data_IF_371626309676
#
_entry.id   IF_371626309676
#
_cell.length_a   1.000
_cell.length_b   1.000
_cell.length_c   1.000
_cell.angle_alpha   90.00
_cell.angle_beta   90.00
_cell.angle_gamma   90.00
#
_symmetry.space_group_name_H-M   'P 1'
#
loop_
_entity.id
_entity.type
_entity.pdbx_description
1 polymer ?
#
# COMPACT_ATOMS: atom_id res chain seq x y z
N UNK A 1 -38.00 105.05 4.07
CA UNK A 1 -38.63 104.13 4.70
C UNK A 1 -37.39 103.47 5.40
N UNK A 2 -36.73 103.48 6.46
CA UNK A 2 -35.90 102.45 6.83
C UNK A 2 -35.99 101.91 8.24
N UNK A 3 -36.33 100.39 8.14
CA UNK A 3 -36.45 99.78 9.22
C UNK A 3 -35.44 99.09 10.27
N UNK A 4 -34.75 99.75 11.57
CA UNK A 4 -33.79 99.24 12.01
C UNK A 4 -33.83 97.89 12.18
N UNK A 5 -32.56 96.55 12.03
CA UNK A 5 -32.69 95.62 12.81
C UNK A 5 -31.41 95.50 13.71
N UNK A 6 -32.34 95.47 14.84
CA UNK A 6 -31.24 95.63 16.14
C UNK A 6 -30.83 94.41 16.51
N UNK A 7 -28.99 93.61 16.10
CA UNK A 7 -28.59 92.69 16.10
C UNK A 7 -28.47 92.58 17.41
N UNK A 8 -28.20 91.80 18.81
CA UNK A 8 -28.26 91.96 20.27
C UNK A 8 -26.85 91.07 19.93
N UNK A 9 -25.83 90.85 20.03
CA UNK A 9 -24.84 89.99 19.94
C UNK A 9 -24.99 89.63 21.77
N UNK A 10 -25.30 88.54 22.10
CA UNK A 10 -24.82 87.81 23.38
C UNK A 10 -23.70 87.11 23.69
N UNK A 11 -23.25 88.40 24.50
CA UNK A 11 -21.54 87.91 25.05
C UNK A 11 -22.14 86.98 26.06
N UNK A 12 -21.72 85.68 25.63
CA UNK A 12 -21.75 84.98 26.89
C UNK A 12 -21.03 84.92 27.40
N UNK A 13 -20.96 84.99 28.84
CA UNK A 13 -19.57 85.11 29.95
C UNK A 13 -19.17 84.29 30.21
N UNK A 14 -17.75 84.89 30.16
CA UNK A 14 -16.07 83.76 30.06
C UNK A 14 -16.84 82.15 31.05
N UNK A 15 -17.46 82.72 32.11
CA UNK A 15 -17.29 81.12 33.28
C UNK A 15 -18.50 79.96 32.21
N UNK A 16 -18.99 80.18 31.90
CA UNK A 16 -20.58 79.33 31.15
C UNK A 16 -19.81 78.41 29.77
N UNK A 17 -18.70 78.94 29.69
CA UNK A 17 -18.02 78.46 28.01
C UNK A 17 -16.89 77.45 29.20
N UNK A 18 -16.22 77.86 30.23
CA UNK A 18 -15.60 76.50 30.74
C UNK A 18 -15.94 75.91 31.49
N UNK A 19 -17.33 76.04 32.04
CA UNK A 19 -17.68 74.86 32.44
C UNK A 19 -18.62 73.83 31.36
N UNK A 20 -19.00 74.55 30.05
CA UNK A 20 -19.16 73.92 28.91
C UNK A 20 -17.97 72.88 28.24
N UNK A 21 -17.02 73.28 28.87
CA UNK A 21 -15.40 72.82 27.76
C UNK A 21 -15.50 71.67 28.60
N UNK A 22 -15.21 71.67 30.18
CA UNK A 22 -15.37 70.89 31.47
C UNK A 22 -16.04 69.72 30.99
N UNK A 23 -17.25 70.19 31.00
CA UNK A 23 -18.17 68.83 30.46
C UNK A 23 -18.27 67.66 29.30
N UNK A 24 -17.77 68.90 28.28
CA UNK A 24 -16.98 68.31 27.13
C UNK A 24 -16.08 67.05 27.08
N UNK A 25 -15.06 67.42 28.23
CA UNK A 25 -14.07 66.72 28.14
C UNK A 25 -14.07 65.17 29.22
N UNK A 26 -15.00 65.68 30.00
CA UNK A 26 -15.41 64.57 31.13
C UNK A 26 -16.77 63.53 30.05
N UNK A 27 -17.27 63.58 29.34
CA UNK A 27 -17.85 63.31 27.93
C UNK A 27 -17.24 62.35 27.43
N UNK A 28 -16.04 63.09 26.59
CA UNK A 28 -15.12 61.99 25.60
C UNK A 28 -14.28 61.12 26.91
N UNK A 29 -13.46 61.60 27.66
CA UNK A 29 -13.11 60.54 28.67
C UNK A 29 -14.13 58.99 29.01
N UNK A 30 -14.98 59.74 29.42
CA UNK A 30 -16.25 58.60 29.64
C UNK A 30 -16.44 57.70 28.58
N UNK A 31 -16.21 57.94 27.53
CA UNK A 31 -16.58 57.60 26.02
C UNK A 31 -15.36 56.87 25.47
N UNK A 32 -14.48 57.32 25.55
CA UNK A 32 -12.36 56.97 25.02
C UNK A 32 -12.55 56.04 25.84
N UNK A 33 -12.57 55.54 27.26
CA UNK A 33 -12.38 54.74 27.74
C UNK A 33 -13.02 53.17 27.73
N UNK A 34 -13.83 53.63 26.75
CA UNK A 34 -14.70 51.89 26.47
C UNK A 34 -14.04 51.58 25.19
N UNK A 35 -13.10 51.93 24.20
CA UNK A 35 -12.56 52.10 22.56
C UNK A 35 -11.23 51.41 22.77
N UNK A 36 -10.60 51.22 23.91
CA UNK A 36 -9.55 50.36 24.25
C UNK A 36 -9.65 49.18 24.68
N UNK A 37 -10.96 48.38 24.84
CA UNK A 37 -10.69 47.11 25.28
C UNK A 37 -11.05 45.81 23.92
N UNK A 38 -10.78 46.61 22.93
CA UNK A 38 -10.67 45.51 21.59
C UNK A 38 -9.74 44.60 22.15
N UNK A 39 -9.89 43.33 22.75
CA UNK A 39 -9.91 42.11 22.89
C UNK A 39 -9.10 41.85 21.60
N UNK A 40 -8.02 41.70 20.85
CA UNK A 40 -7.23 41.36 20.02
C UNK A 40 -7.55 39.73 19.77
N UNK A 41 -8.55 39.01 19.44
CA UNK A 41 -8.59 37.45 19.52
C UNK A 41 -7.37 37.59 18.56
N UNK A 42 -6.09 36.74 18.73
CA UNK A 42 -5.11 36.14 18.01
C UNK A 42 -5.51 34.69 17.92
N UNK A 43 -6.66 34.81 16.56
CA UNK A 43 -6.45 33.44 15.90
C UNK A 43 -5.54 32.92 15.63
N UNK A 44 -5.09 31.48 16.23
CA UNK A 44 -4.12 30.42 16.18
C UNK A 44 -4.19 29.53 15.36
N UNK A 45 -3.85 29.48 14.05
CA UNK A 45 -3.61 28.67 13.11
C UNK A 45 -3.10 27.70 13.53
N UNK A 46 -3.34 26.36 13.41
CA UNK A 46 -3.04 25.29 13.77
C UNK A 46 -2.87 24.56 13.07
N UNK A 47 -1.81 24.29 12.17
CA UNK A 47 -1.41 23.59 11.34
C UNK A 47 -1.97 21.63 11.41
N UNK A 48 -3.03 21.39 10.22
CA UNK A 48 -3.02 19.61 10.64
C UNK A 48 -2.45 19.15 9.58
N UNK A 49 -1.93 18.59 9.86
CA UNK A 49 -1.51 17.38 8.45
C UNK A 49 -1.67 16.09 8.44
N UNK A 50 -2.00 15.90 6.85
CA UNK A 50 -2.95 14.86 6.57
C UNK A 50 -2.13 13.64 6.26
N UNK A 51 -1.88 12.51 6.17
CA UNK A 51 -1.24 12.25 5.49
C UNK A 51 -1.57 10.60 5.51
N UNK A 52 -0.88 9.71 4.45
CA UNK A 52 -1.60 8.65 4.08
C UNK A 52 -1.14 7.89 2.63
N UNK A 53 -1.26 6.92 2.37
CA UNK A 53 -0.71 5.73 1.40
C UNK A 53 -2.04 4.97 0.91
N UNK A 54 -1.42 5.33 -0.95
CA UNK A 54 -2.67 4.66 -1.30
C UNK A 54 -1.93 3.03 -1.99
N UNK A 55 -2.79 2.31 -1.87
CA UNK A 55 -1.95 0.91 -2.03
C UNK A 55 -2.61 -0.16 -3.03
N UNK A 56 -1.90 -0.45 -3.88
CA UNK A 56 -2.97 -1.78 -4.44
C UNK A 56 -2.95 -2.78 -3.48
N UNK A 57 -4.54 -3.14 -3.27
CA UNK A 57 -4.56 -4.76 -2.58
C UNK A 57 -3.95 -5.38 -3.34
N UNK A 58 -3.44 -6.54 -2.27
CA UNK A 58 -2.93 -8.25 -2.99
C UNK A 58 -4.09 -8.66 -3.27
N UNK A 59 -3.72 -9.75 -4.24
CA UNK A 59 -4.53 -10.75 -4.91
C UNK A 59 -5.10 -11.94 -3.80
N UNK A 60 -6.02 -12.49 -3.75
CA UNK A 60 -6.59 -13.45 -3.26
C UNK A 60 -6.20 -14.59 -3.62
N UNK A 61 -4.85 -15.44 -3.42
CA UNK A 61 -4.87 -16.83 -3.87
C UNK A 61 -5.41 -18.35 -3.54
N UNK A 62 -6.11 -18.78 -4.14
CA UNK A 62 -7.08 -20.07 -3.83
C UNK A 62 -7.50 -19.09 -2.76
N UNK A 63 -8.15 -18.52 -2.63
CA UNK A 63 -9.32 -17.96 -1.50
C UNK A 63 -8.46 -17.69 -0.22
N UNK A 64 -7.19 -17.91 -0.26
CA UNK A 64 -6.58 -18.02 0.96
C UNK A 64 -6.39 -18.83 1.69
N UNK A 65 -6.83 -20.26 0.89
CA UNK A 65 -6.93 -21.67 1.62
C UNK A 65 -5.49 -21.81 0.95
N UNK A 66 -4.78 -23.07 1.70
CA UNK A 66 -3.30 -23.61 1.41
C UNK A 66 -3.74 -24.93 0.32
N UNK A 67 -2.79 -24.55 -0.58
CA UNK A 67 -2.51 -24.99 -1.67
C UNK A 67 -1.73 -26.59 -1.28
N UNK A 68 -2.34 -27.48 -1.93
CA UNK A 68 -1.65 -28.89 -1.56
C UNK A 68 -1.23 -29.40 -2.53
N UNK A 69 -0.06 -30.21 -2.99
CA UNK A 69 0.76 -30.99 -3.70
C UNK A 69 0.88 -32.29 -3.33
N UNK A 70 0.23 -32.70 -3.62
CA UNK A 70 0.36 -34.37 -3.19
C UNK A 70 0.93 -34.92 -4.46
N UNK A 71 1.93 -36.27 -4.47
CA UNK A 71 3.05 -36.80 -5.16
C UNK A 71 2.92 -38.03 -5.17
N UNK A 72 2.61 -38.81 -3.83
CA UNK A 72 1.84 -40.28 -3.54
C UNK A 72 3.27 -40.79 -3.57
N UNK A 73 3.57 -42.01 -3.67
CA UNK A 73 5.29 -42.88 -3.33
C UNK A 73 5.75 -42.87 -4.98
N UNK A 74 6.98 -41.90 -4.57
CA UNK A 74 7.93 -42.08 -5.45
C UNK A 74 8.83 -42.96 -5.57
N UNK A 75 9.24 -43.52 -6.37
CA UNK A 75 10.87 -44.25 -6.46
C UNK A 75 11.98 -43.45 -6.26
N UNK A 76 12.90 -44.11 -5.72
CA UNK A 76 14.24 -42.76 -5.75
C UNK A 76 15.11 -43.22 -7.46
N UNK A 77 15.03 -44.35 -7.51
CA UNK A 77 15.28 -44.62 -9.04
C UNK A 77 14.75 -43.21 -10.25
N UNK A 78 13.91 -43.00 -9.96
CA UNK A 78 12.68 -42.31 -11.00
C UNK A 78 12.14 -40.80 -10.50
N UNK A 79 12.81 -40.27 -9.58
CA UNK A 79 11.98 -39.49 -8.92
C UNK A 79 12.13 -38.25 -10.32
N UNK A 80 12.84 -37.81 -10.86
CA UNK A 80 12.51 -36.80 -11.93
C UNK A 80 11.76 -37.21 -13.45
N UNK A 81 11.13 -38.07 -13.18
CA UNK A 81 10.60 -38.57 -14.36
C UNK A 81 9.74 -37.63 -14.61
N UNK A 82 8.78 -37.16 -15.89
CA UNK A 82 7.76 -36.75 -15.77
C UNK A 82 5.92 -36.78 -15.62
N UNK A 83 6.35 -38.27 -15.80
CA UNK A 83 4.76 -38.87 -14.86
C UNK A 83 4.64 -38.69 -13.41
N UNK A 84 5.40 -38.23 -12.76
CA UNK A 84 5.73 -37.71 -11.45
C UNK A 84 5.40 -35.94 -11.18
N UNK A 85 5.45 -35.71 -11.86
CA UNK A 85 4.60 -33.94 -12.77
C UNK A 85 3.34 -33.99 -11.90
N UNK A 86 2.76 -32.76 -11.06
CA UNK A 86 1.75 -32.18 -10.88
C UNK A 86 1.44 -30.94 -11.29
N UNK A 87 0.52 -30.58 -12.30
CA UNK A 87 -0.03 -29.90 -12.52
C UNK A 87 -1.09 -28.97 -11.58
N UNK A 88 -0.92 -27.58 -11.19
CA UNK A 88 -2.29 -27.21 -10.26
C UNK A 88 -2.82 -26.34 -11.35
N UNK A 89 -4.00 -26.11 -10.85
CA UNK A 89 -4.68 -24.51 -11.16
C UNK A 89 -5.07 -24.00 -10.31
N UNK A 90 -5.19 -23.08 -10.00
CA UNK A 90 -5.61 -22.33 -8.49
C UNK A 90 -6.57 -21.02 -8.84
N UNK A 91 -7.67 -20.41 -8.33
CA UNK A 91 -8.05 -19.51 -8.60
C UNK A 91 -7.59 -18.25 -8.24
N UNK A 92 -7.91 -16.93 -8.89
CA UNK A 92 -7.16 -15.79 -8.60
C UNK A 92 -8.28 -14.72 -8.46
N UNK A 93 -8.34 -14.23 -7.23
CA UNK A 93 -9.57 -12.98 -7.76
C UNK A 93 -8.23 -11.44 -6.88
N UNK A 94 -8.39 -10.78 -7.55
CA UNK A 94 -7.36 -9.40 -7.46
C UNK A 94 -8.86 -8.45 -7.38
N UNK A 95 -9.20 -7.57 -6.52
CA UNK A 95 -9.94 -6.26 -6.08
C UNK A 95 -9.57 -5.24 -6.66
N UNK A 96 -7.98 -5.32 -7.59
CA UNK A 96 -7.60 -4.35 -8.32
C UNK A 96 -7.23 -4.74 -9.44
N UNK A 97 -7.32 -5.18 -10.78
CA UNK A 97 -6.56 -6.07 -12.17
C UNK A 97 -6.15 -4.82 -13.06
N UNK A 98 -5.84 -4.11 -13.00
CA UNK A 98 -4.60 -3.23 -13.85
C UNK A 98 -3.11 -3.44 -14.76
N UNK A 99 -2.86 -3.61 -15.83
CA UNK A 99 -1.43 -3.59 -15.81
C UNK A 99 -1.19 -5.69 -16.17
N UNK A 100 0.55 -5.74 -15.92
CA UNK A 100 0.92 -6.77 -15.51
C UNK A 100 0.40 -7.62 -14.04
N UNK A 101 -0.26 -8.99 -14.42
CA UNK A 101 0.46 -9.62 -13.36
C UNK A 101 1.78 -10.20 -13.20
N UNK A 102 2.19 -10.07 -12.04
CA UNK A 102 3.25 -11.02 -11.73
C UNK A 102 2.96 -11.74 -10.26
N UNK A 103 3.89 -12.99 -10.18
CA UNK A 103 3.75 -13.80 -9.24
C UNK A 103 5.50 -13.66 -8.51
N UNK A 104 4.79 -13.83 -6.98
CA UNK A 104 6.03 -13.75 -6.10
C UNK A 104 6.04 -15.15 -5.34
N UNK A 105 6.88 -16.34 -5.72
CA UNK A 105 7.20 -17.40 -4.48
C UNK A 105 7.95 -17.45 -3.73
N UNK A 106 8.16 -17.44 -2.22
CA UNK A 106 8.77 -17.39 -1.72
C UNK A 106 9.07 -18.41 -0.63
N UNK A 107 10.00 -18.85 -0.44
CA UNK A 107 10.28 -20.88 0.10
C UNK A 107 12.54 -21.20 -0.17
N UNK A 108 12.60 -21.89 0.54
CA UNK A 108 13.83 -22.48 0.79
C UNK A 108 14.34 -23.26 -0.79
N UNK A 109 15.42 -22.18 -1.66
CA UNK A 109 16.06 -22.27 -2.46
C UNK A 109 16.69 -23.81 -2.15
N UNK A 110 16.85 -24.32 -3.15
CA UNK A 110 17.68 -25.77 -3.23
C UNK A 110 19.14 -25.49 -3.95
N UNK A 111 20.12 -24.51 -2.61
CA UNK A 111 21.62 -24.29 -3.56
C UNK A 111 21.35 -23.41 -4.35
N UNK A 112 22.04 -23.27 -5.62
CA UNK A 112 21.41 -22.56 -6.43
C UNK A 112 20.63 -22.43 -7.54
N UNK A 113 19.76 -23.63 -7.07
CA UNK A 113 18.47 -23.75 -8.29
C UNK A 113 17.14 -22.81 -7.66
N UNK A 114 16.94 -21.60 -7.97
CA UNK A 114 16.33 -20.80 -7.42
C UNK A 114 14.91 -21.50 -7.70
N UNK A 115 14.86 -22.08 -8.72
CA UNK A 115 13.56 -22.37 -9.25
C UNK A 115 13.30 -23.90 -8.37
N UNK A 116 13.87 -24.56 -7.37
CA UNK A 116 13.66 -25.95 -6.66
C UNK A 116 13.59 -25.42 -5.01
N UNK A 117 12.32 -25.91 -4.87
CA UNK A 117 12.05 -26.22 -3.58
C UNK A 117 13.06 -26.87 -2.48
N UNK A 118 13.69 -26.81 -1.56
CA UNK A 118 14.76 -27.54 -0.77
C UNK A 118 13.34 -28.29 0.05
N UNK A 119 13.40 -29.72 0.21
CA UNK A 119 12.73 -30.88 1.18
C UNK A 119 13.50 -30.93 2.23
N UNK A 120 12.88 -31.61 3.33
CA UNK A 120 13.73 -32.46 4.42
C UNK A 120 14.48 -33.23 4.01
N UNK A 121 14.41 -33.74 3.37
CA UNK A 121 15.87 -35.03 2.01
C UNK A 121 16.85 -34.22 1.61
N UNK A 122 17.58 -34.86 2.14
CA UNK A 122 19.03 -33.81 1.01
C UNK A 122 18.94 -34.33 -0.40
N UNK A 123 19.42 -33.53 -1.17
CA UNK A 123 19.56 -33.92 -2.51
C UNK A 123 18.13 -33.94 -3.25
N UNK A 124 17.47 -33.62 -2.97
CA UNK A 124 15.90 -33.99 -2.86
C UNK A 124 15.18 -32.47 -2.72
N UNK A 125 14.75 -32.01 -3.97
CA UNK A 125 13.81 -30.67 -3.95
C UNK A 125 12.52 -30.83 -4.97
N UNK A 126 12.21 -29.74 -4.97
CA UNK A 126 10.43 -29.98 -6.05
C UNK A 126 10.76 -28.42 -7.18
N UNK A 127 10.89 -28.60 -8.02
CA UNK A 127 11.24 -27.90 -9.18
C UNK A 127 10.00 -27.39 -9.60
N UNK A 128 9.81 -25.83 -9.36
CA UNK A 128 8.67 -25.25 -10.00
C UNK A 128 8.75 -24.43 -11.09
N UNK A 129 7.61 -24.41 -12.19
CA UNK A 129 7.60 -23.20 -13.59
C UNK A 129 6.00 -23.16 -13.34
N UNK A 130 6.01 -21.92 -14.24
CA UNK A 130 5.21 -21.17 -14.33
C UNK A 130 4.00 -22.07 -15.87
N UNK A 131 2.99 -22.55 -15.78
CA UNK A 131 2.17 -23.39 -16.62
C UNK A 131 1.87 -24.22 -16.75
N UNK A 132 1.37 -24.97 -17.63
CA UNK A 132 1.54 -26.71 -18.36
C UNK A 132 2.86 -26.80 -18.11
N UNK A 133 3.73 -27.85 -18.04
CA UNK A 133 5.21 -27.91 -18.59
C UNK A 133 6.06 -27.31 -17.94
N UNK A 134 7.23 -27.22 -18.26
CA UNK A 134 8.88 -27.03 -17.85
C UNK A 134 9.15 -26.16 -18.34
N UNK A 135 9.01 -25.40 -19.81
CA UNK A 135 9.54 -24.49 -20.49
C UNK A 135 9.64 -23.15 -19.55
N UNK A 136 9.28 -22.76 -18.41
CA UNK A 136 9.29 -21.11 -18.07
C UNK A 136 9.42 -21.79 -15.90
N UNK A 137 10.63 -21.30 -15.86
CA UNK A 137 11.19 -21.59 -14.05
C UNK A 137 10.18 -20.54 -13.31
N UNK A 138 9.94 -21.24 -12.31
CA UNK A 138 9.26 -20.53 -11.37
C UNK A 138 10.13 -20.05 -10.24
N UNK A 139 10.98 -18.42 -10.16
CA UNK A 139 11.91 -18.66 -9.50
C UNK A 139 11.57 -18.14 -7.56
N UNK A 140 12.08 -18.92 -7.23
CA UNK A 140 11.66 -18.43 -5.65
C UNK A 140 12.49 -17.39 -5.07
N UNK A 141 11.80 -16.44 -4.34
CA UNK A 141 12.35 -15.54 -4.00
C UNK A 141 11.46 -14.09 -4.78
N UNK A 142 12.60 -12.81 -4.88
CA UNK A 142 12.49 -11.85 -5.47
C UNK A 142 12.16 -11.50 -6.81
N UNK A 143 12.04 -12.92 -7.89
CA UNK A 143 11.95 -12.94 -8.94
C UNK A 143 13.43 -11.99 -9.69
N UNK A 144 13.81 -13.19 -10.68
CA UNK A 144 14.80 -12.12 -11.80
C UNK A 144 14.49 -11.82 -12.90
N UNK A 145 14.13 -10.75 -13.21
CA UNK A 145 14.63 -10.57 -14.64
C UNK A 145 14.01 -9.29 -15.10
N UNK A 146 13.09 -8.42 -14.46
CA UNK A 146 12.73 -7.45 -15.20
C UNK A 146 13.09 -6.19 -14.31
N UNK A 147 14.09 -6.60 -13.29
CA UNK A 147 14.31 -4.90 -12.58
C UNK A 147 14.12 -4.46 -11.08
N UNK A 148 12.52 -5.62 -11.14
CA UNK A 148 11.60 -5.31 -9.43
C UNK A 148 11.54 -6.01 -9.18
N UNK A 149 12.48 -6.61 -8.45
CA UNK A 149 12.64 -7.47 -7.34
C UNK A 149 11.63 -7.40 -6.05
N UNK A 150 10.94 -6.70 -6.35
CA UNK A 150 10.03 -6.69 -5.03
C UNK A 150 8.58 -7.28 -5.68
N UNK A 151 8.38 -7.39 -6.58
CA UNK A 151 6.96 -7.63 -7.43
C UNK A 151 6.50 -8.98 -7.25
N UNK A 152 8.13 -9.62 -7.91
CA UNK A 152 7.94 -11.03 -8.45
C UNK A 152 8.38 -11.03 -10.03
N UNK A 153 7.84 -12.50 -10.73
CA UNK A 153 7.80 -12.66 -11.61
C UNK A 153 6.49 -12.23 -12.62
N UNK A 154 6.70 -11.81 -14.33
CA UNK A 154 5.53 -11.48 -14.36
C UNK A 154 4.83 -13.13 -15.26
N UNK A 155 3.51 -12.83 -15.32
CA UNK A 155 2.69 -14.09 -14.99
C UNK A 155 2.21 -13.66 -16.75
N UNK A 156 2.30 -14.80 -17.75
CA UNK A 156 2.95 -14.85 -19.00
C UNK A 156 1.31 -15.64 -19.71
N UNK A 157 0.52 -15.85 -18.70
CA UNK A 157 -0.85 -16.75 -19.34
C UNK A 157 -1.45 -16.56 -17.93
N UNK A 158 -3.01 -16.24 -17.56
CA UNK A 158 -3.94 -16.70 -16.94
C UNK A 158 -4.88 -15.41 -16.41
N UNK A 159 -3.92 -14.75 -15.89
CA UNK A 159 -4.21 -13.07 -15.39
C UNK A 159 -4.11 -11.80 -16.68
N UNK A 160 -4.70 -11.57 -17.09
CA UNK A 160 -4.64 -10.44 -17.74
C UNK A 160 -5.62 -9.39 -17.86
N UNK A 161 -5.13 -8.31 -17.01
CA UNK A 161 -6.41 -7.18 -16.62
C UNK A 161 -7.87 -7.77 -16.17
N UNK A 162 -7.87 -8.97 -15.32
CA UNK A 162 -9.21 -9.03 -14.58
C UNK A 162 -9.36 -9.33 -13.21
N UNK A 163 -10.24 -9.12 -12.70
CA UNK A 163 -10.40 -9.57 -11.49
C UNK A 163 -10.05 -10.61 -10.63
N UNK A 164 -10.68 -11.37 -11.77
CA UNK A 164 -10.92 -13.04 -11.44
C UNK A 164 -10.09 -13.96 -12.57
N UNK A 165 -9.88 -15.05 -12.38
CA UNK A 165 -8.42 -15.86 -13.30
C UNK A 165 -7.85 -17.06 -12.46
N UNK A 166 -7.13 -17.38 -13.20
CA UNK A 166 -6.82 -18.25 -12.44
C UNK A 166 -4.87 -18.64 -13.18
N UNK A 167 -4.12 -18.78 -11.91
CA UNK A 167 -2.81 -19.23 -12.30
C UNK A 167 -2.46 -20.42 -12.03
N UNK A 168 -1.82 -21.19 -13.11
CA UNK A 168 -1.15 -22.39 -13.25
C UNK A 168 0.09 -22.68 -13.31
N UNK A 169 0.59 -23.73 -11.97
CA UNK A 169 1.82 -24.10 -12.25
C UNK A 169 2.33 -25.50 -12.18
N UNK A 170 3.57 -25.64 -12.64
CA UNK A 170 3.63 -27.70 -12.82
C UNK A 170 4.79 -27.53 -11.47
N UNK A 171 4.54 -28.45 -10.89
CA UNK A 171 5.72 -28.68 -9.90
C UNK A 171 5.81 -30.32 -10.05
N UNK A 172 7.77 -30.70 -10.31
CA UNK A 172 8.35 -31.60 -10.61
C UNK A 172 9.05 -31.94 -9.38
N UNK A 173 9.32 -33.37 -8.97
CA UNK A 173 10.32 -33.78 -7.95
C UNK A 173 11.35 -33.86 -8.34
N UNK A 174 12.71 -33.22 -7.60
CA UNK A 174 13.69 -32.95 -8.76
C UNK A 174 14.99 -33.67 -7.37
N UNK A 175 15.86 -34.27 -8.22
CA UNK A 175 17.39 -34.70 -7.73
C UNK A 175 18.33 -33.78 -8.09
N UNK A 176 19.26 -33.37 -7.08
CA UNK A 176 20.62 -32.38 -7.68
C UNK A 176 21.66 -33.65 -7.84
N UNK A 177 21.88 -33.48 -9.16
CA UNK A 177 22.85 -34.71 -9.84
C UNK A 177 22.30 -36.69 -9.52
N UNK A 178 23.38 -36.76 -9.40
CA UNK A 178 23.81 -38.87 -9.48
C UNK A 178 23.98 -38.63 -8.04
N UNK A 179 23.33 -37.74 -7.06
CA UNK A 179 23.67 -38.40 -5.57
C UNK A 179 22.66 -39.23 -5.07
N UNK A 180 22.77 -40.13 -4.39
CA UNK A 180 21.63 -41.18 -3.64
C UNK A 180 20.65 -40.31 -2.60
N UNK A 181 19.55 -40.77 -2.65
CA UNK A 181 18.64 -40.08 -2.01
C UNK A 181 18.46 -41.47 -0.80
N UNK A 182 17.75 -40.85 0.47
CA UNK A 182 17.73 -41.49 1.18
C UNK A 182 16.18 -41.76 1.07
N UNK A 183 15.52 -42.94 1.69
CA UNK A 183 13.96 -43.35 1.42
C UNK A 183 13.75 -42.19 2.77
N UNK A 184 11.97 -42.42 2.25
CA UNK A 184 11.44 -41.71 4.13
C UNK A 184 9.77 -40.74 3.23
N UNK A 185 9.28 -40.10 3.82
CA UNK A 185 8.57 -39.34 3.62
C UNK A 185 9.34 -37.51 3.47
N UNK A 186 8.57 -36.94 2.83
CA UNK A 186 9.08 -35.54 2.31
C UNK A 186 8.23 -34.24 2.09
N UNK A 187 8.23 -33.25 3.10
CA UNK A 187 7.69 -31.81 2.74
C UNK A 187 8.65 -30.79 2.48
N UNK A 188 7.89 -29.70 1.79
CA UNK A 188 8.43 -28.39 1.26
C UNK A 188 7.19 -27.89 1.44
N UNK A 189 7.33 -26.17 1.78
CA UNK A 189 6.47 -25.29 1.85
C UNK A 189 7.10 -24.00 1.39
N UNK A 190 6.29 -23.40 0.62
CA UNK A 190 6.13 -21.99 0.02
C UNK A 190 4.78 -20.89 0.31
N UNK A 191 5.12 -19.96 0.57
CA UNK A 191 4.19 -18.76 0.71
C UNK A 191 3.94 -18.31 -1.48
N UNK A 192 3.09 -18.09 -1.57
CA UNK A 192 2.48 -17.61 -3.24
C UNK A 192 1.52 -16.09 -2.95
N UNK A 193 1.94 -15.29 -3.92
CA UNK A 193 1.45 -14.03 -3.71
C UNK A 193 1.23 -13.15 -5.75
N UNK A 194 0.24 -13.00 -5.86
CA UNK A 194 0.02 -12.29 -6.96
C UNK A 194 -0.06 -11.08 -7.11
N UNK A 195 0.26 -10.04 -7.79
CA UNK A 195 -0.26 -9.05 -7.53
C UNK A 195 -0.13 -7.91 -8.95
N UNK A 196 -0.85 -6.78 -9.23
CA UNK A 196 -0.29 -5.96 -10.61
C UNK A 196 0.23 -5.33 -10.80
N UNK A 197 1.04 -4.73 -11.54
CA UNK A 197 1.42 -3.77 -11.33
C UNK A 197 1.39 -3.15 -12.90
#
# INVERSE_FOLDING_TARGET
MLKHINKRYLIRKPQEIEAMILNLIKRILRWGGVLLLSSRTLAMDIPVEITGVIQVPPCQVNNGEVIEVNFGDISVTDVSNQRNRRKVTIPITCGYAQGTAYVKVTGTPMGSNKNVLMTNISNFGIALYQGDGTARKLILGEGAGNGNETIGYPIEKGLSGKENGTFTFTAIPYRNGNSELSTGTFSATANMSIRYQ
#
